data_IF_304148511367
#
_entry.id   IF_304148511367
#
_cell.length_a   1.000
_cell.length_b   1.000
_cell.length_c   1.000
_cell.angle_alpha   90.00
_cell.angle_beta   90.00
_cell.angle_gamma   90.00
#
_symmetry.space_group_name_H-M   'P 1'
#
loop_
_entity.id
_entity.type
_entity.pdbx_description
1 polymer ?
#
# COMPACT_ATOMS: atom_id res chain seq x y z
N UNK A 1 -13.68 28.09 84.91
CA UNK A 1 -14.86 27.63 83.73
C UNK A 1 -14.18 27.58 82.26
N UNK A 2 -14.78 26.00 81.53
CA UNK A 2 -14.28 25.82 80.26
C UNK A 2 -15.10 26.20 79.64
N UNK A 3 -15.21 27.64 78.45
CA UNK A 3 -16.25 27.25 77.28
C UNK A 3 -15.76 26.04 76.09
N UNK A 4 -17.13 25.87 76.30
CA UNK A 4 -17.18 24.42 74.73
C UNK A 4 -17.86 24.70 73.89
N UNK A 5 -16.64 25.22 72.58
CA UNK A 5 -17.29 25.50 71.49
C UNK A 5 -18.27 24.44 70.53
N UNK A 6 -18.75 24.53 69.57
CA UNK A 6 -19.57 23.61 69.39
C UNK A 6 -19.34 24.01 68.03
N UNK A 7 -18.68 22.93 67.00
CA UNK A 7 -18.67 23.25 65.61
C UNK A 7 -19.57 22.59 65.05
N UNK A 8 -20.68 23.19 64.13
CA UNK A 8 -21.68 22.50 63.18
C UNK A 8 -21.06 22.12 62.25
N UNK A 9 -20.78 20.96 61.44
CA UNK A 9 -20.38 20.51 60.42
C UNK A 9 -21.81 20.50 59.65
N UNK A 10 -21.31 21.25 58.10
CA UNK A 10 -22.60 21.58 57.45
C UNK A 10 -21.79 20.38 55.90
N UNK A 11 -22.72 19.37 55.92
CA UNK A 11 -22.67 18.36 54.96
C UNK A 11 -23.14 18.73 53.75
N UNK A 12 -22.02 19.23 53.19
CA UNK A 12 -22.80 19.51 51.09
C UNK A 12 -22.81 18.59 50.57
N UNK A 13 -23.95 17.94 50.41
CA UNK A 13 -24.67 16.72 49.23
C UNK A 13 -23.57 17.04 47.54
N UNK A 14 -22.81 16.87 47.35
CA UNK A 14 -22.37 17.36 45.62
C UNK A 14 -23.45 16.00 45.43
N UNK A 15 -24.31 16.47 44.40
CA UNK A 15 -24.94 15.38 43.20
C UNK A 15 -24.09 15.23 42.07
N UNK A 16 -23.02 14.48 42.01
CA UNK A 16 -22.51 13.85 40.72
C UNK A 16 -23.53 13.41 39.97
N UNK A 17 -23.43 14.43 38.88
CA UNK A 17 -24.54 13.68 37.39
C UNK A 17 -23.43 12.96 36.67
N UNK A 18 -23.63 11.64 36.84
CA UNK A 18 -22.77 10.69 35.75
C UNK A 18 -23.15 10.51 34.84
N UNK A 19 -22.48 11.46 33.70
CA UNK A 19 -22.74 11.31 32.09
C UNK A 19 -22.14 9.64 32.27
N UNK A 20 -23.42 9.29 31.72
CA UNK A 20 -23.43 7.18 30.96
C UNK A 20 -22.79 8.02 29.93
N UNK A 21 -21.42 7.75 29.75
CA UNK A 21 -21.04 7.80 27.91
C UNK A 21 -21.43 5.95 28.03
N UNK A 22 -21.84 6.00 26.56
CA UNK A 22 -22.53 4.90 26.46
C UNK A 22 -21.29 4.32 25.25
N UNK A 23 -20.74 3.68 26.36
CA UNK A 23 -19.55 2.85 25.58
C UNK A 23 -20.30 1.57 24.46
N UNK A 24 -20.69 2.00 23.26
CA UNK A 24 -20.58 1.56 21.88
C UNK A 24 -19.87 0.51 21.82
N UNK A 25 -19.56 -0.29 22.69
CA UNK A 25 -18.77 -2.09 22.02
C UNK A 25 -19.38 -2.10 20.27
N UNK A 26 -19.79 -1.82 19.68
CA UNK A 26 -19.42 -2.28 18.68
C UNK A 26 -18.89 -2.69 17.98
N UNK A 27 -18.23 -4.00 18.31
CA UNK A 27 -17.24 -4.62 17.64
C UNK A 27 -17.47 -4.36 15.92
N UNK A 28 -16.52 -3.59 15.06
CA UNK A 28 -17.19 -2.90 13.86
C UNK A 28 -16.52 -4.63 13.16
N UNK A 29 -17.65 -5.24 12.89
CA UNK A 29 -17.69 -6.20 11.46
C UNK A 29 -16.25 -5.39 10.47
N UNK A 30 -15.23 -6.75 10.32
CA UNK A 30 -14.20 -6.02 9.15
C UNK A 30 -14.87 -5.86 8.41
N UNK A 31 -14.49 -4.38 7.53
CA UNK A 31 -14.85 -4.16 6.42
C UNK A 31 -14.77 -5.31 5.34
N UNK A 32 -13.55 -5.85 5.52
CA UNK A 32 -13.28 -6.82 4.51
C UNK A 32 -13.95 -8.50 4.68
N UNK A 33 -14.49 -9.13 5.42
CA UNK A 33 -14.93 -10.02 5.98
C UNK A 33 -15.56 -10.78 4.61
N UNK A 34 -15.97 -9.99 3.69
CA UNK A 34 -16.87 -10.11 2.31
C UNK A 34 -15.81 -9.99 1.47
N UNK A 35 -14.50 -10.19 1.24
CA UNK A 35 -13.63 -9.76 0.59
C UNK A 35 -13.87 -11.29 -0.52
N UNK A 36 -14.00 -11.28 -1.74
CA UNK A 36 -14.12 -12.28 -2.66
C UNK A 36 -12.58 -12.30 -2.97
N UNK A 37 -11.49 -13.16 -2.62
CA UNK A 37 -10.24 -13.78 -3.08
C UNK A 37 -10.49 -14.35 -4.45
N UNK A 38 -9.81 -14.28 -5.57
CA UNK A 38 -9.32 -14.99 -6.33
C UNK A 38 -9.10 -16.30 -6.44
N UNK A 39 -9.29 -17.32 -7.58
CA UNK A 39 -8.01 -18.37 -7.30
C UNK A 39 -6.91 -18.49 -7.32
N UNK A 40 -6.39 -18.80 -6.63
CA UNK A 40 -4.69 -18.84 -7.04
C UNK A 40 -4.35 -19.71 -7.89
N UNK A 41 -3.73 -19.93 -8.89
CA UNK A 41 -2.97 -20.85 -9.80
C UNK A 41 -1.56 -20.84 -9.84
N UNK A 42 -1.44 -21.89 -8.70
CA UNK A 42 0.39 -21.41 -8.68
C UNK A 42 1.28 -22.62 -9.75
N UNK A 43 1.90 -22.23 -10.48
CA UNK A 43 2.92 -22.89 -11.20
C UNK A 43 3.95 -22.91 -11.34
N UNK A 44 4.96 -24.17 -10.82
CA UNK A 44 6.07 -24.24 -11.05
C UNK A 44 6.98 -24.57 -12.31
N UNK A 45 7.69 -23.20 -13.10
CA UNK A 45 8.08 -23.92 -14.08
C UNK A 45 10.24 -23.98 -13.99
N UNK A 46 10.56 -23.67 -12.65
CA UNK A 46 12.12 -23.60 -11.99
C UNK A 46 12.39 -24.79 -11.87
N UNK A 47 11.54 -25.92 -11.47
CA UNK A 47 12.21 -27.46 -10.77
C UNK A 47 12.97 -27.88 -11.11
N UNK A 48 13.70 -27.75 -9.87
CA UNK A 48 15.23 -28.65 -10.03
C UNK A 48 16.37 -27.32 -9.80
N UNK A 49 15.43 -26.07 -9.44
CA UNK A 49 16.84 -24.81 -9.37
C UNK A 49 17.12 -24.49 -8.31
N UNK A 50 18.05 -24.02 -7.59
CA UNK A 50 18.53 -23.26 -6.51
C UNK A 50 17.41 -22.61 -6.10
N UNK A 51 17.20 -21.19 -6.50
CA UNK A 51 15.88 -20.41 -6.32
C UNK A 51 14.67 -20.85 -6.17
N UNK A 52 14.27 -22.43 -7.21
CA UNK A 52 12.98 -22.89 -6.27
C UNK A 52 13.01 -23.60 -5.03
N UNK A 53 14.31 -24.27 -4.74
CA UNK A 53 13.92 -25.15 -3.63
C UNK A 53 13.88 -24.47 -2.27
N UNK A 54 14.79 -22.86 -2.27
CA UNK A 54 14.93 -21.49 -1.13
C UNK A 54 13.12 -21.10 -1.53
N UNK A 55 12.29 -21.31 -2.60
CA UNK A 55 11.27 -20.59 -2.54
C UNK A 55 10.07 -21.40 -2.03
N UNK A 56 10.54 -22.84 -2.10
CA UNK A 56 9.36 -23.82 -1.54
C UNK A 56 9.57 -23.92 -0.51
N UNK A 57 10.96 -23.99 0.18
CA UNK A 57 11.44 -23.87 1.71
C UNK A 57 10.56 -22.54 2.62
N UNK A 58 10.83 -21.53 1.83
CA UNK A 58 10.29 -20.06 2.67
C UNK A 58 8.75 -20.36 2.37
N UNK A 59 8.23 -20.26 1.59
CA UNK A 59 6.94 -19.88 1.00
C UNK A 59 5.84 -20.86 0.75
N UNK A 60 5.86 -22.62 1.57
CA UNK A 60 5.48 -23.71 1.29
C UNK A 60 3.67 -23.62 0.79
N UNK A 61 3.68 -22.56 1.39
CA UNK A 61 1.91 -22.83 1.14
C UNK A 61 1.71 -21.36 -0.26
N UNK A 62 1.69 -20.98 -0.80
CA UNK A 62 1.51 -19.84 -1.80
C UNK A 62 0.68 -19.21 -2.27
N UNK A 63 -0.80 -20.15 -1.92
CA UNK A 63 -2.03 -19.42 -1.92
C UNK A 63 -2.21 -18.99 -0.96
N UNK A 64 -2.07 -19.24 0.25
CA UNK A 64 -2.20 -18.57 1.47
C UNK A 64 -1.67 -17.50 1.94
N UNK A 65 -0.50 -17.44 1.49
CA UNK A 65 0.57 -16.05 0.99
C UNK A 65 0.18 -14.89 0.18
N UNK A 66 -0.06 -15.36 -0.85
CA UNK A 66 -0.49 -14.35 -2.22
C UNK A 66 -1.89 -13.93 -1.39
N UNK A 67 -2.53 -14.69 -1.50
CA UNK A 67 -3.71 -13.97 -0.92
C UNK A 67 -3.92 -13.22 0.19
N UNK A 68 -3.35 -13.72 1.35
CA UNK A 68 -2.42 -12.18 2.57
C UNK A 68 -2.24 -11.26 1.91
N UNK A 69 -1.21 -11.26 0.81
CA UNK A 69 -0.59 -9.50 0.23
C UNK A 69 -1.74 -9.42 -0.53
N UNK A 70 -2.62 -9.94 -1.02
CA UNK A 70 -4.26 -9.37 -1.64
C UNK A 70 -4.55 -8.37 -1.03
N UNK A 71 -4.71 -8.85 0.47
CA UNK A 71 -5.86 -7.98 0.90
C UNK A 71 -4.78 -7.13 1.47
N UNK A 72 -3.38 -6.96 1.78
CA UNK A 72 -3.11 -5.83 2.12
C UNK A 72 -3.05 -4.56 1.20
N UNK A 73 -2.79 -5.54 -0.27
CA UNK A 73 -3.11 -4.57 -1.15
C UNK A 73 -4.38 -3.66 -1.40
N UNK A 74 -5.91 -4.37 -1.57
CA UNK A 74 -6.94 -4.10 -1.33
C UNK A 74 -7.22 -2.87 -0.42
N UNK A 75 -6.50 -3.33 1.32
CA UNK A 75 -6.79 -2.53 2.33
C UNK A 75 -5.84 -0.98 2.15
N UNK A 76 -4.84 -0.99 1.12
CA UNK A 76 -4.50 -0.15 1.07
C UNK A 76 -4.80 1.09 -0.10
N UNK A 77 -5.67 0.35 -1.13
CA UNK A 77 -6.45 1.39 -2.32
C UNK A 77 -7.83 1.73 -2.11
N UNK A 78 -8.82 0.92 -0.99
CA UNK A 78 -9.51 1.00 -1.13
C UNK A 78 -10.41 1.07 0.83
N UNK A 79 -11.13 1.30 0.94
CA UNK A 79 -12.04 1.19 2.19
C UNK A 79 -12.28 0.24 2.73
N UNK A 80 -12.90 -0.58 1.83
CA UNK A 80 -14.11 -2.00 1.90
C UNK A 80 -14.10 -2.88 1.24
N UNK A 81 -14.36 -4.10 1.20
CA UNK A 81 -14.59 -5.10 0.26
C UNK A 81 -15.83 -4.84 -0.74
N UNK A 82 -17.06 -3.35 -0.25
CA UNK A 82 -18.01 -2.79 -1.14
C UNK A 82 -17.57 -2.09 -1.97
N UNK A 83 -16.83 -1.77 -1.94
CA UNK A 83 -16.16 -0.71 -2.69
C UNK A 83 -15.86 -1.49 -4.15
N UNK A 84 -15.64 -0.76 -5.16
CA UNK A 84 -15.96 -1.21 -6.71
C UNK A 84 -14.41 -1.33 -7.17
N UNK A 85 -14.13 -2.38 -6.21
CA UNK A 85 -12.81 -3.18 -6.33
C UNK A 85 -12.82 -3.93 -8.04
N UNK A 86 -11.83 -3.74 -8.93
CA UNK A 86 -11.40 -4.56 -9.85
C UNK A 86 -11.89 -6.24 -9.51
N UNK A 87 -12.64 -6.97 -10.42
CA UNK A 87 -13.26 -8.16 -10.03
C UNK A 87 -12.02 -9.26 -10.86
N UNK A 88 -10.90 -8.94 -10.03
CA UNK A 88 -10.18 -10.00 -10.51
C UNK A 88 -10.69 -11.84 -9.85
N UNK A 89 -10.68 -12.53 -10.84
CA UNK A 89 -11.42 -13.84 -10.18
C UNK A 89 -10.25 -15.15 -10.19
N UNK A 90 -9.37 -15.29 -10.87
CA UNK A 90 -7.87 -15.67 -11.35
C UNK A 90 -7.08 -14.86 -11.26
N UNK A 91 -5.61 -15.27 -10.71
CA UNK A 91 -4.48 -15.31 -10.51
C UNK A 91 -3.65 -16.50 -10.91
N UNK A 92 -2.79 -16.29 -11.91
CA UNK A 92 -1.56 -17.12 -12.62
C UNK A 92 -0.59 -16.85 -11.94
N UNK A 93 0.37 -17.05 -10.64
CA UNK A 93 1.38 -17.16 -10.32
C UNK A 93 2.40 -17.94 -10.55
N UNK A 94 3.31 -17.65 -11.22
CA UNK A 94 4.83 -18.69 -11.69
C UNK A 94 5.94 -18.41 -11.50
N UNK A 95 6.56 -19.20 -10.52
CA UNK A 95 8.04 -19.57 -10.65
C UNK A 95 8.56 -19.68 -11.64
N UNK A 96 9.55 -19.25 -12.84
CA UNK A 96 10.19 -19.13 -13.74
C UNK A 96 11.71 -19.37 -13.98
N UNK A 97 12.70 -20.59 -14.25
CA UNK A 97 13.63 -19.72 -14.21
C UNK A 97 14.25 -18.98 -15.20
N UNK A 98 14.41 -16.98 -15.21
CA UNK A 98 14.51 -16.52 -16.36
C UNK A 98 15.38 -15.14 -15.29
N UNK A 99 15.87 -14.61 -16.36
CA UNK A 99 16.33 -13.34 -15.81
C UNK A 99 14.88 -11.63 -15.62
N UNK A 100 15.56 -10.94 -14.91
CA UNK A 100 14.42 -9.67 -14.49
C UNK A 100 14.07 -10.22 -12.68
N UNK A 101 12.96 -9.88 -12.52
CA UNK A 101 12.68 -10.27 -10.69
C UNK A 101 11.48 -10.58 -11.48
N UNK A 102 10.19 -10.03 -11.79
CA UNK A 102 8.71 -10.34 -11.67
C UNK A 102 8.43 -9.10 -12.92
N UNK A 103 6.93 -9.71 -13.32
CA UNK A 103 6.19 -8.67 -14.07
C UNK A 103 4.41 -9.57 -13.89
N UNK A 104 3.62 -8.36 -14.15
CA UNK A 104 2.04 -8.85 -14.07
C UNK A 104 1.40 -8.69 -15.65
N UNK A 105 1.15 -9.45 -16.17
CA UNK A 105 0.43 -9.32 -17.59
C UNK A 105 -1.05 -9.88 -17.21
N UNK A 106 -1.78 -9.74 -18.54
CA UNK A 106 -3.06 -9.62 -18.31
C UNK A 106 -4.70 -8.55 -17.47
N UNK A 107 -5.54 -8.75 -17.48
CA UNK A 107 -6.23 -7.98 -17.10
C UNK A 107 -7.61 -8.52 -15.90
N UNK A 108 -8.60 -7.87 -15.78
CA UNK A 108 -10.14 -8.57 -15.37
C UNK A 108 -10.66 -8.85 -16.26
N UNK A 109 -10.99 -10.68 -16.58
CA UNK A 109 -11.27 -10.91 -15.16
C UNK A 109 -9.51 -12.05 -14.52
N UNK A 110 -8.74 -12.40 -15.10
CA UNK A 110 -7.51 -13.42 -15.03
C UNK A 110 -5.99 -12.68 -15.17
N UNK A 111 -4.90 -12.09 -14.17
CA UNK A 111 -4.35 -11.70 -14.10
C UNK A 111 -2.90 -12.83 -14.11
N UNK A 112 -2.11 -12.44 -15.13
CA UNK A 112 -0.78 -13.92 -14.65
C UNK A 112 0.49 -13.12 -14.19
N UNK A 113 1.09 -13.48 -12.86
CA UNK A 113 2.42 -12.36 -12.39
C UNK A 113 3.24 -14.14 -12.55
N UNK A 114 4.88 -13.61 -12.87
CA UNK A 114 5.95 -14.39 -12.78
C UNK A 114 6.97 -14.01 -11.76
N UNK A 115 7.42 -14.79 -10.87
CA UNK A 115 8.28 -14.51 -10.35
C UNK A 115 9.64 -15.07 -10.45
N UNK A 116 11.09 -14.63 -10.51
CA UNK A 116 12.23 -15.16 -10.93
C UNK A 116 12.69 -15.94 -9.59
N UNK A 117 12.80 -17.80 -10.19
CA UNK A 117 13.80 -18.19 -9.20
C UNK A 117 15.41 -17.83 -9.34
N UNK A 118 16.15 -17.01 -10.20
CA UNK A 118 17.49 -16.42 -9.96
C UNK A 118 17.36 -15.19 -8.92
N UNK A 119 16.11 -14.79 -9.04
CA UNK A 119 16.17 -13.02 -8.23
C UNK A 119 15.78 -14.02 -6.74
N UNK A 120 15.22 -14.96 -6.66
CA UNK A 120 15.09 -15.58 -4.91
C UNK A 120 16.72 -16.21 -4.79
N UNK A 121 16.90 -16.67 -5.53
CA UNK A 121 18.26 -17.55 -5.52
C UNK A 121 19.26 -16.12 -4.51
N UNK A 122 19.41 -14.56 -5.71
CA UNK A 122 19.82 -13.41 -5.50
C UNK A 122 19.95 -13.04 -4.17
N UNK A 123 18.29 -12.76 -3.90
CA UNK A 123 18.29 -12.54 -2.44
C UNK A 123 18.96 -13.27 -1.33
N UNK A 124 18.66 -14.48 -1.11
CA UNK A 124 19.16 -15.06 -0.59
C UNK A 124 20.37 -15.26 -0.03
N UNK A 125 21.50 -15.20 -1.15
CA UNK A 125 23.08 -14.74 -1.15
C UNK A 125 23.05 -13.56 -0.38
N UNK A 126 22.14 -12.51 -0.80
CA UNK A 126 21.98 -10.92 -0.07
C UNK A 126 22.03 -10.71 0.92
N UNK A 127 21.43 -11.86 1.86
CA UNK A 127 20.99 -11.90 3.06
C UNK A 127 19.95 -13.09 3.91
N UNK A 128 19.77 -13.98 3.33
CA UNK A 128 19.68 -15.50 3.73
C UNK A 128 17.94 -14.92 3.57
N UNK A 129 16.73 -16.01 4.31
CA UNK A 129 15.90 -16.19 4.49
C UNK A 129 15.03 -14.80 4.73
N UNK A 130 15.41 -14.16 5.26
CA UNK A 130 14.54 -13.26 5.49
C UNK A 130 14.73 -12.01 4.52
N UNK A 131 15.65 -11.72 3.66
CA UNK A 131 15.71 -11.38 2.68
C UNK A 131 14.94 -11.95 1.11
N UNK A 132 14.78 -13.05 1.02
CA UNK A 132 14.10 -13.66 -0.09
C UNK A 132 12.49 -13.16 1.19
N UNK A 133 12.04 -13.80 2.06
CA UNK A 133 10.55 -13.50 2.13
C UNK A 133 10.44 -12.10 2.03
N UNK A 134 11.28 -10.93 2.53
CA UNK A 134 11.36 -9.38 2.23
C UNK A 134 11.05 -8.83 0.77
N UNK A 135 12.13 -9.53 -0.06
CA UNK A 135 11.55 -9.06 -1.29
C UNK A 135 10.47 -9.87 -2.26
N UNK A 136 10.23 -11.16 -1.81
CA UNK A 136 8.98 -11.78 -1.95
C UNK A 136 7.86 -10.95 -1.92
N UNK A 137 7.72 -10.61 -0.69
CA UNK A 137 6.43 -9.57 -0.28
C UNK A 137 6.45 -8.73 -0.93
N UNK A 138 7.56 -7.92 -0.86
CA UNK A 138 7.71 -6.67 -1.80
C UNK A 138 7.27 -6.36 -3.59
N UNK A 139 8.04 -7.50 -4.21
CA UNK A 139 7.64 -8.02 -5.33
C UNK A 139 5.87 -8.34 -5.35
N UNK A 140 5.33 -9.19 -4.32
CA UNK A 140 4.24 -9.40 -4.56
C UNK A 140 3.45 -7.85 -4.53
N UNK A 141 3.55 -7.27 -3.22
CA UNK A 141 2.45 -6.07 -3.38
C UNK A 141 2.80 -4.94 -4.33
N UNK A 142 3.81 -5.17 -5.10
CA UNK A 142 3.77 -4.45 -7.04
C UNK A 142 3.03 -4.62 -7.55
N UNK A 143 3.23 -5.87 -7.64
CA UNK A 143 2.68 -6.62 -9.03
C UNK A 143 0.75 -7.01 -8.99
N UNK A 144 0.62 -6.99 -7.55
CA UNK A 144 -0.84 -7.13 -7.25
C UNK A 144 -1.21 -5.55 -7.13
N UNK A 145 -0.67 -5.09 -6.93
CA UNK A 145 -1.30 -3.51 -7.34
C UNK A 145 -1.61 -3.39 -8.63
N UNK A 146 -0.56 -3.95 -9.50
CA UNK A 146 -1.39 -3.36 -10.98
C UNK A 146 -2.41 -4.67 -11.08
N UNK A 147 -2.99 -5.43 -10.52
CA UNK A 147 -4.00 -6.02 -10.77
C UNK A 147 -5.36 -5.33 -10.10
N UNK A 148 -5.05 -4.17 -8.79
CA UNK A 148 -5.98 -3.68 -7.81
C UNK A 148 -6.53 -1.97 -8.38
N UNK A 149 -5.06 -1.29 -8.66
CA UNK A 149 -5.32 -0.16 -8.97
C UNK A 149 -6.38 0.30 -9.79
N UNK A 150 -6.94 1.25 -9.79
CA UNK A 150 -7.85 1.70 -11.21
C UNK A 150 -6.54 2.41 -11.85
N UNK A 151 -7.51 2.76 -13.26
CA UNK A 151 -6.39 3.56 -14.32
C UNK A 151 -6.96 4.98 -14.53
N UNK A 152 -5.98 5.29 -14.83
CA UNK A 152 -6.35 7.02 -15.13
C UNK A 152 -6.99 6.86 -16.67
N UNK A 153 -7.83 7.93 -16.58
CA UNK A 153 -9.19 8.24 -17.51
C UNK A 153 -8.62 10.11 -18.45
N UNK A 154 -8.83 9.39 -19.77
CA UNK A 154 -9.15 10.16 -20.51
C UNK A 154 -7.22 10.68 -20.79
N UNK A 155 -6.77 10.05 -21.15
CA UNK A 155 -5.09 10.23 -21.42
C UNK A 155 -4.37 8.78 -21.81
N UNK A 156 -5.04 8.05 -22.38
CA UNK A 156 -4.18 7.11 -23.04
C UNK A 156 -3.97 6.07 -22.29
N UNK A 157 -3.10 5.20 -22.43
CA UNK A 157 -2.53 4.26 -21.86
C UNK A 157 -1.18 4.03 -21.17
N UNK A 158 -0.81 3.10 -20.59
CA UNK A 158 0.41 2.54 -20.30
C UNK A 158 1.43 3.05 -20.78
N UNK A 159 1.70 2.27 -22.55
CA UNK A 159 2.48 2.33 -23.44
C UNK A 159 2.52 3.62 -24.18
N UNK A 160 1.91 4.73 -24.28
CA UNK A 160 1.54 5.79 -24.94
C UNK A 160 1.63 6.90 -24.18
N UNK A 161 1.43 6.59 -22.79
CA UNK A 161 1.61 8.21 -21.89
C UNK A 161 2.67 7.93 -20.81
N UNK A 162 3.16 8.74 -21.01
CA UNK A 162 4.43 8.62 -19.83
C UNK A 162 3.67 9.23 -18.37
N UNK A 163 3.13 9.78 -18.40
CA UNK A 163 2.08 10.53 -17.09
C UNK A 163 0.99 9.33 -16.28
N UNK A 164 0.47 8.47 -17.34
CA UNK A 164 -0.18 7.28 -17.43
C UNK A 164 1.01 6.18 -16.63
N UNK A 165 1.94 5.61 -17.12
CA UNK A 165 3.40 4.41 -16.78
C UNK A 165 3.73 4.97 -15.58
N UNK A 166 4.15 6.73 -15.10
CA UNK A 166 4.12 6.92 -13.98
C UNK A 166 3.38 6.44 -12.75
N UNK A 167 1.92 7.14 -13.19
CA UNK A 167 1.03 6.44 -11.98
C UNK A 167 1.06 5.05 -11.78
N UNK A 168 0.73 4.44 -12.54
CA UNK A 168 0.74 2.72 -12.70
C UNK A 168 1.93 2.35 -11.71
N UNK A 169 3.41 2.58 -12.09
CA UNK A 169 4.08 2.27 -11.61
C UNK A 169 4.26 2.98 -10.55
N UNK A 170 4.20 4.29 -9.87
CA UNK A 170 4.08 5.42 -8.90
C UNK A 170 3.28 4.41 -7.47
N UNK A 171 1.90 4.19 -8.06
CA UNK A 171 1.08 3.77 -7.10
C UNK A 171 1.25 2.46 -6.64
N UNK A 172 2.23 1.70 -7.35
CA UNK A 172 2.53 -0.07 -7.42
C UNK A 172 3.67 -0.12 -5.98
N UNK A 173 4.78 1.23 -6.55
CA UNK A 173 5.52 1.05 -5.52
C UNK A 173 5.25 1.95 -3.85
N UNK A 174 3.90 2.48 -4.80
CA UNK A 174 3.59 3.56 -3.31
C UNK A 174 2.68 2.59 -1.80
N UNK A 175 2.11 1.42 -2.70
CA UNK A 175 1.37 0.91 -2.08
C UNK A 175 2.56 -0.26 -1.50
N UNK A 176 3.50 -0.40 -2.10
CA UNK A 176 4.50 -1.81 -1.92
C UNK A 176 5.41 -0.75 -0.08
N UNK A 177 5.88 0.79 -0.26
CA UNK A 177 6.33 1.54 0.66
C UNK A 177 5.89 1.50 1.71
N UNK A 178 3.92 1.85 1.19
CA UNK A 178 3.28 1.73 2.86
C UNK A 178 3.15 0.92 3.35
N UNK A 179 3.15 -0.72 2.68
CA UNK A 179 2.96 -1.45 3.90
C UNK A 179 4.63 -2.12 4.13
N UNK A 180 5.60 -1.46 3.99
CA UNK A 180 7.18 -1.79 4.48
C UNK A 180 7.99 -2.99 3.80
N UNK A 181 7.44 -2.92 2.09
CA UNK A 181 8.09 -3.26 1.34
C UNK A 181 9.47 -3.05 0.72
N UNK A 182 10.18 -1.56 0.97
CA UNK A 182 11.06 -0.91 1.04
C UNK A 182 11.73 -0.57 2.06
N UNK A 183 13.31 -0.58 2.45
CA UNK A 183 14.13 -0.43 3.44
C UNK A 183 14.45 1.16 3.46
N UNK A 184 13.93 1.79 4.49
CA UNK A 184 13.81 3.82 4.64
C UNK A 184 14.96 4.19 4.00
N UNK A 185 16.21 3.36 3.61
CA UNK A 185 17.59 4.11 3.43
C UNK A 185 17.22 3.68 1.51
N UNK A 186 16.35 3.46 1.00
CA UNK A 186 15.75 3.43 -0.33
C UNK A 186 15.51 4.97 -0.98
N UNK A 187 14.92 5.89 0.39
CA UNK A 187 14.26 7.28 0.07
C UNK A 187 15.59 8.06 -0.07
N UNK A 188 15.71 8.48 -1.55
CA UNK A 188 16.95 9.94 -2.13
C UNK A 188 16.56 10.94 -2.66
N UNK A 189 16.78 11.70 -1.85
CA UNK A 189 16.95 13.40 -2.81
C UNK A 189 16.95 13.26 -4.68
N UNK A 190 16.52 13.86 -4.64
CA UNK A 190 16.90 14.04 -6.36
C UNK A 190 15.35 13.41 -6.94
N UNK A 191 15.75 13.32 -8.41
CA UNK A 191 14.77 12.70 -9.53
C UNK A 191 13.45 13.93 -9.92
N UNK A 192 12.31 12.92 -10.51
CA UNK A 192 11.13 14.07 -10.51
C UNK A 192 9.66 13.26 -10.07
N UNK A 193 8.90 13.93 -9.62
CA UNK A 193 7.84 12.95 -9.45
C UNK A 193 6.99 12.16 -11.12
N UNK A 194 7.86 12.43 -11.79
CA UNK A 194 7.33 11.66 -12.86
C UNK A 194 7.83 10.29 -13.48
N UNK A 195 8.91 9.92 -12.35
CA UNK A 195 10.10 9.25 -12.70
C UNK A 195 9.67 7.75 -12.35
N UNK A 196 8.47 7.37 -11.94
CA UNK A 196 7.43 6.19 -11.93
C UNK A 196 9.04 5.70 -10.49
N UNK A 197 8.25 4.04 -10.24
CA UNK A 197 8.94 3.19 -9.18
C UNK A 197 8.41 3.66 -8.13
N UNK A 198 10.03 3.70 -7.70
CA UNK A 198 10.38 4.07 -6.19
C UNK A 198 10.46 5.59 -5.76
N UNK A 199 11.02 6.47 -6.66
CA UNK A 199 10.93 7.84 -6.78
C UNK A 199 10.12 8.51 -6.96
N UNK A 200 8.79 7.96 -7.56
CA UNK A 200 7.36 8.60 -7.67
C UNK A 200 6.57 7.92 -6.20
N UNK A 201 6.83 6.67 -6.38
CA UNK A 201 6.16 5.57 -4.78
C UNK A 201 6.15 6.48 -2.94
N UNK A 202 7.99 6.80 -3.67
CA UNK A 202 8.09 7.22 -2.25
C UNK A 202 7.46 8.56 -1.55
N UNK A 203 7.19 9.77 -3.07
CA UNK A 203 6.28 10.57 -2.85
C UNK A 203 4.81 10.62 -2.60
N UNK A 204 4.35 9.55 -3.12
CA UNK A 204 3.00 9.06 -3.09
C UNK A 204 2.52 9.19 -1.62
N UNK A 205 3.35 7.91 -1.11
CA UNK A 205 3.30 7.37 0.38
C UNK A 205 3.53 8.15 1.30
N UNK A 206 4.77 9.63 0.57
CA UNK A 206 5.00 10.62 1.94
C UNK A 206 3.26 11.47 2.00
N UNK A 207 2.51 11.68 0.86
CA UNK A 207 1.36 12.88 0.75
C UNK A 207 0.62 12.11 2.28
N UNK A 208 0.73 10.48 2.42
CA UNK A 208 0.05 10.05 3.51
C UNK A 208 0.03 10.61 4.86
N UNK A 209 1.25 11.66 5.04
CA UNK A 209 1.35 12.17 6.27
C UNK A 209 0.43 13.93 6.03
N UNK A 210 0.07 14.42 4.28
CA UNK A 210 -0.89 15.04 4.67
C UNK A 210 -2.51 14.59 4.61
N UNK A 211 -2.71 13.23 4.35
CA UNK A 211 -4.06 12.97 4.36
C UNK A 211 -3.63 11.37 4.44
N UNK A 212 -4.24 10.38 5.30
CA UNK A 212 -4.05 9.29 6.26
C UNK A 212 -4.58 8.19 5.00
N UNK A 213 -5.78 8.97 4.19
CA UNK A 213 -6.45 8.46 3.15
C UNK A 213 -5.65 8.46 1.80
N UNK A 214 -5.11 9.35 1.28
CA UNK A 214 -4.46 9.81 0.72
C UNK A 214 -4.01 8.77 -0.77
N UNK A 215 -3.62 7.57 -0.83
CA UNK A 215 -3.53 6.51 -1.57
C UNK A 215 -5.12 6.43 -2.11
N UNK A 216 -5.58 5.91 -1.43
CA UNK A 216 -7.07 5.76 -1.55
C UNK A 216 -7.87 6.85 -2.33
N UNK A 217 -7.68 7.72 -1.91
CA UNK A 217 -8.70 8.70 -2.66
C UNK A 217 -7.80 8.97 -4.17
N UNK A 218 -6.37 9.11 -4.10
CA UNK A 218 -5.60 9.33 -5.09
C UNK A 218 -6.09 8.30 -6.38
N UNK A 219 -5.74 6.79 -5.91
CA UNK A 219 -6.70 5.62 -6.86
C UNK A 219 -7.67 6.08 -7.22
N UNK A 220 -8.87 6.22 -6.48
CA UNK A 220 -10.03 6.67 -6.63
C UNK A 220 -9.97 8.02 -8.01
N UNK A 221 -9.60 9.15 -7.85
CA UNK A 221 -9.16 10.18 -8.75
C UNK A 221 -9.13 9.90 -10.15
N UNK A 222 -8.82 8.97 -10.09
CA UNK A 222 -8.43 8.72 -11.68
C UNK A 222 -9.96 8.05 -12.72
N UNK A 223 -10.82 7.97 -11.22
CA UNK A 223 -12.51 7.76 -11.85
C UNK A 223 -12.70 9.32 -12.22
N UNK A 224 -12.91 10.24 -11.06
CA UNK A 224 -12.91 11.73 -10.87
C UNK A 224 -12.27 12.88 -11.13
N UNK A 225 -11.39 12.30 -11.69
CA UNK A 225 -10.87 13.64 -12.19
C UNK A 225 -10.54 13.45 -14.07
N UNK A 226 -11.35 13.61 -15.01
CA UNK A 226 -11.43 13.25 -16.39
C UNK A 226 -11.25 14.69 -17.13
N UNK A 227 -10.03 14.80 -18.12
CA UNK A 227 -9.06 14.02 -18.01
C UNK A 227 -8.14 13.87 -17.07
N UNK A 228 -7.45 12.57 -16.14
CA UNK A 228 -6.55 12.73 -15.42
C UNK A 228 -5.17 12.99 -15.50
N UNK A 229 -4.61 13.87 -13.88
CA UNK A 229 -3.42 14.62 -14.11
C UNK A 229 -2.75 14.44 -12.63
N UNK A 230 -1.68 14.23 -12.41
CA UNK A 230 -0.93 14.14 -10.82
C UNK A 230 -1.41 15.85 -10.43
N UNK A 231 -1.34 16.79 -11.07
CA UNK A 231 -1.62 18.11 -10.68
C UNK A 231 -3.48 18.43 -10.16
N UNK A 232 -4.31 17.93 -11.02
CA UNK A 232 -5.55 17.64 -11.14
C UNK A 232 -5.83 16.82 -10.04
N UNK A 233 -5.50 15.83 -9.49
CA UNK A 233 -5.56 14.41 -9.01
C UNK A 233 -4.96 15.05 -7.29
N UNK A 234 -4.18 15.76 -7.62
CA UNK A 234 -3.70 16.68 -5.94
C UNK A 234 -4.48 17.60 -5.68
N UNK A 235 -4.69 18.12 -6.34
CA UNK A 235 -6.01 19.50 -5.90
C UNK A 235 -7.46 18.93 -5.39
N UNK A 236 -7.42 17.70 -6.53
CA UNK A 236 -9.14 16.94 -6.00
C UNK A 236 -8.98 16.16 -4.48
N UNK A 237 -8.05 16.00 -4.32
CA UNK A 237 -7.58 14.89 -3.35
C UNK A 237 -7.01 15.92 -1.62
N UNK A 238 -6.46 16.71 -1.81
CA UNK A 238 -5.75 17.68 -1.29
C UNK A 238 -6.15 18.95 -0.78
N UNK A 239 -7.01 19.36 -2.20
CA UNK A 239 -7.54 20.71 -1.98
C UNK A 239 -6.93 21.76 -3.07
N UNK A 240 -7.39 22.99 -3.58
CA UNK A 240 -7.29 23.75 -4.46
C UNK A 240 -5.88 24.46 -4.34
N UNK A 241 -5.40 24.93 -3.15
CA UNK A 241 -4.39 25.62 -2.60
C UNK A 241 -2.81 24.61 -2.73
N UNK A 242 -2.99 23.24 -3.39
CA UNK A 242 -1.50 22.10 -3.21
C UNK A 242 -1.34 22.41 -5.00
N UNK A 243 -0.22 22.18 -5.07
CA UNK A 243 0.16 21.48 -6.42
C UNK A 243 1.27 20.80 -6.42
N UNK A 244 0.98 19.94 -7.41
CA UNK A 244 2.13 18.62 -7.34
C UNK A 244 3.30 19.20 -7.27
N UNK A 245 3.92 19.80 -8.14
CA UNK A 245 5.35 20.85 -8.25
C UNK A 245 5.76 21.41 -6.49
N UNK A 246 4.97 22.55 -5.77
CA UNK A 246 5.17 22.87 -4.78
C UNK A 246 5.13 21.41 -3.67
N UNK A 247 4.33 20.56 -3.95
CA UNK A 247 4.51 18.68 -2.65
C UNK A 247 5.78 18.09 -2.94
N UNK A 248 5.98 18.25 -4.49
CA UNK A 248 7.55 18.03 -4.71
C UNK A 248 8.26 18.60 -4.08
N UNK A 249 8.47 19.58 -4.06
CA UNK A 249 9.55 20.38 -3.62
C UNK A 249 9.64 19.92 -2.04
N UNK A 250 8.29 20.15 -1.74
CA UNK A 250 8.09 20.17 0.19
C UNK A 250 8.77 18.85 0.60
N UNK A 251 8.29 17.60 -0.49
CA UNK A 251 9.04 16.53 -0.21
C UNK A 251 10.76 16.49 -0.21
N UNK A 252 11.14 17.06 -0.84
CA UNK A 252 12.77 17.19 -1.44
C UNK A 252 13.18 17.58 -0.58
N UNK A 253 12.95 19.02 0.29
CA UNK A 253 13.29 19.74 1.53
C UNK A 253 12.77 18.73 2.92
N UNK A 254 11.83 17.94 2.85
CA UNK A 254 12.04 16.67 4.09
C UNK A 254 13.06 15.48 3.78
N UNK A 255 13.41 15.12 2.35
CA UNK A 255 14.89 14.40 2.45
C UNK A 255 15.80 15.09 2.51
N UNK A 256 16.12 16.12 1.88
CA UNK A 256 17.40 16.81 2.58
C UNK A 256 17.46 16.85 4.13
N UNK A 257 16.67 17.36 4.48
CA UNK A 257 16.79 18.01 6.11
C UNK A 257 16.91 16.24 6.90
N UNK A 258 16.60 15.51 6.67
CA UNK A 258 16.73 13.87 7.28
C UNK A 258 17.94 13.20 7.39
N UNK A 259 18.51 14.12 6.14
CA UNK A 259 19.95 13.27 5.63
C UNK A 259 20.86 14.15 6.91
N UNK A 260 20.70 15.58 7.75
CA UNK A 260 21.62 15.72 8.44
C UNK A 260 21.31 15.35 9.90
N UNK A 261 20.76 14.29 10.47
CA UNK A 261 20.81 13.88 11.93
C UNK A 261 21.03 12.42 11.49
#
# INVERSE_FOLDING_TARGET
MKKIILFAFTALLLTSCGSKSDVVSGTKKSSWNNFNHPQVNFVNKAGGTTGWEIYNRIIPNPDVYIKKNILEVVQTLYWSSADSIPNIQKINYTIEDVDGISAKGGGVPEISIFYSSRWVEKSEQGGGDDKVLFETRGVLLHELTHGYQLEPQGIGNYGSNKTFWAFIEGMADAVRAHNGGFPATNRKPGGNWMDGYQTTGFFLQWLTTKDADFLRKFNKSTLEVVPWSFDGAIKHVLGKKYSIDGLWNEYQAFLTSNKKS
#
